data_IF_171485779998
#
_entry.id   IF_171485779998
#
_cell.length_a   1.000
_cell.length_b   1.000
_cell.length_c   1.000
_cell.angle_alpha   90.00
_cell.angle_beta   90.00
_cell.angle_gamma   90.00
#
_symmetry.space_group_name_H-M   'P 1'
#
loop_
_entity.id
_entity.type
_entity.pdbx_description
1 polymer ?
#
# COMPACT_ATOMS: atom_id res chain seq x y z
N UNK A 1 -35.75 -56.42 0.34
CA UNK A 1 -35.79 -57.85 0.22
C UNK A 1 -36.38 -57.80 -1.51
N UNK A 2 -35.21 -58.46 -2.50
CA UNK A 2 -35.28 -59.34 -3.65
C UNK A 2 -36.24 -58.31 -4.78
N UNK A 3 -35.04 -57.56 -5.52
CA UNK A 3 -35.64 -57.93 -6.99
C UNK A 3 -36.44 -58.37 -8.00
N UNK A 4 -37.28 -57.85 -8.87
CA UNK A 4 -36.70 -58.00 -10.38
C UNK A 4 -36.80 -57.40 -11.54
N UNK A 5 -35.61 -57.39 -12.26
CA UNK A 5 -36.26 -56.48 -13.96
C UNK A 5 -37.02 -57.12 -14.53
N UNK A 6 -37.58 -56.04 -15.70
CA UNK A 6 -38.50 -56.41 -16.87
C UNK A 6 -38.04 -55.55 -17.86
N UNK A 7 -36.87 -55.21 -18.64
CA UNK A 7 -37.34 -54.57 -20.27
C UNK A 7 -38.73 -54.86 -21.02
N UNK A 8 -38.58 -53.71 -22.36
CA UNK A 8 -39.80 -53.80 -23.40
C UNK A 8 -40.78 -53.14 -23.22
N UNK A 9 -40.80 -51.93 -24.22
CA UNK A 9 -40.60 -51.53 -25.31
C UNK A 9 -41.89 -50.56 -25.99
N UNK A 10 -41.34 -49.75 -26.47
CA UNK A 10 -41.72 -49.31 -27.75
C UNK A 10 -43.29 -48.46 -27.59
N UNK A 11 -43.68 -47.13 -27.26
CA UNK A 11 -44.58 -46.51 -27.34
C UNK A 11 -44.43 -44.89 -27.53
N UNK A 12 -44.39 -44.13 -29.04
CA UNK A 12 -44.66 -42.77 -29.13
C UNK A 12 -45.34 -42.08 -27.90
N UNK A 13 -44.89 -41.38 -27.23
CA UNK A 13 -45.53 -40.30 -26.73
C UNK A 13 -44.87 -38.36 -26.63
N UNK A 14 -45.06 -38.10 -28.05
CA UNK A 14 -44.46 -36.66 -28.40
C UNK A 14 -45.07 -35.87 -28.03
N UNK A 15 -44.71 -35.19 -26.26
CA UNK A 15 -45.38 -34.20 -25.90
C UNK A 15 -44.56 -33.89 -24.46
N UNK A 16 -43.64 -34.33 -24.07
CA UNK A 16 -43.68 -34.23 -22.73
C UNK A 16 -41.85 -34.09 -22.67
N UNK A 17 -41.04 -33.76 -23.76
CA UNK A 17 -39.73 -33.30 -23.96
C UNK A 17 -39.14 -31.87 -24.28
N UNK A 18 -39.75 -30.92 -24.03
CA UNK A 18 -39.29 -29.79 -24.49
C UNK A 18 -39.55 -28.83 -23.17
N UNK A 19 -39.37 -29.04 -21.93
CA UNK A 19 -39.32 -28.26 -20.74
C UNK A 19 -38.40 -28.68 -19.96
N UNK A 20 -37.61 -29.21 -20.36
CA UNK A 20 -35.76 -30.07 -19.83
C UNK A 20 -34.87 -29.29 -20.99
N UNK A 21 -35.37 -28.15 -21.26
CA UNK A 21 -34.04 -27.21 -21.54
C UNK A 21 -34.39 -26.33 -21.00
N UNK A 22 -34.09 -26.24 -19.45
CA UNK A 22 -33.72 -25.02 -18.70
C UNK A 22 -32.71 -25.79 -17.74
N UNK A 23 -31.75 -26.19 -18.81
CA UNK A 23 -30.43 -26.67 -18.89
C UNK A 23 -29.54 -25.21 -18.43
N UNK A 24 -29.51 -24.90 -16.96
CA UNK A 24 -28.71 -24.42 -16.38
C UNK A 24 -27.49 -23.61 -17.10
N UNK A 25 -28.40 -22.22 -17.60
CA UNK A 25 -27.16 -21.17 -17.43
C UNK A 25 -27.60 -21.08 -16.17
N UNK A 26 -26.49 -21.64 -15.87
CA UNK A 26 -25.44 -21.59 -14.15
C UNK A 26 -25.12 -20.02 -14.43
N UNK A 27 -25.64 -19.22 -13.63
CA UNK A 27 -24.74 -17.96 -13.63
C UNK A 27 -23.82 -18.35 -13.00
N UNK A 28 -22.32 -18.76 -13.99
CA UNK A 28 -21.13 -18.20 -14.04
C UNK A 28 -20.42 -17.28 -13.93
N UNK A 29 -21.12 -16.60 -12.42
CA UNK A 29 -20.60 -15.60 -11.49
C UNK A 29 -19.02 -16.32 -11.74
N UNK A 30 -18.09 -15.96 -12.00
CA UNK A 30 -16.87 -16.08 -11.93
C UNK A 30 -16.78 -14.92 -10.71
N UNK A 31 -17.22 -15.83 -9.79
CA UNK A 31 -16.88 -15.42 -8.07
C UNK A 31 -15.16 -15.03 -8.03
N UNK A 32 -14.63 -14.68 -8.77
CA UNK A 32 -13.69 -13.63 -8.38
C UNK A 32 -13.88 -12.48 -7.70
N UNK A 33 -15.03 -12.76 -6.62
CA UNK A 33 -15.04 -11.78 -6.01
C UNK A 33 -14.33 -11.38 -4.91
N UNK A 34 -12.76 -10.52 -5.45
CA UNK A 34 -12.12 -10.02 -4.55
C UNK A 34 -12.63 -9.03 -3.86
N UNK A 35 -14.08 -8.91 -3.02
CA UNK A 35 -14.61 -8.04 -2.05
C UNK A 35 -14.11 -8.07 -0.51
N UNK A 36 -12.60 -7.79 -0.86
CA UNK A 36 -11.66 -7.45 0.19
C UNK A 36 -12.16 -6.56 1.91
N UNK A 37 -13.74 -5.86 1.61
CA UNK A 37 -13.37 -5.17 2.86
C UNK A 37 -15.47 -4.76 2.58
N UNK A 38 -15.95 -4.80 1.36
CA UNK A 38 -17.07 -4.00 1.47
C UNK A 38 -17.26 -2.75 1.54
N UNK A 39 -16.58 -2.14 1.69
CA UNK A 39 -16.47 -0.77 1.75
C UNK A 39 -17.00 0.36 0.64
N UNK A 40 -16.74 -0.76 -1.08
CA UNK A 40 -17.26 0.04 -1.90
C UNK A 40 -18.57 -0.17 -2.22
N UNK A 41 -19.57 0.75 -2.89
CA UNK A 41 -20.80 0.06 -3.40
C UNK A 41 -20.73 -0.97 -5.14
N UNK A 42 -22.05 -1.73 -5.21
CA UNK A 42 -21.47 -2.07 -5.90
C UNK A 42 -21.75 -1.85 -7.22
N UNK A 43 -22.36 -0.50 -7.42
CA UNK A 43 -22.30 0.25 -8.47
C UNK A 43 -20.31 0.85 -8.33
N UNK A 44 -20.16 1.34 -7.72
CA UNK A 44 -18.74 1.93 -7.68
C UNK A 44 -17.43 0.46 -8.16
N UNK A 45 -17.92 -0.90 -7.67
CA UNK A 45 -17.03 -1.89 -8.14
C UNK A 45 -17.55 -2.25 -9.69
N UNK A 46 -18.22 -2.43 -10.07
CA UNK A 46 -18.99 -2.65 -11.64
C UNK A 46 -18.15 -1.90 -12.49
N UNK A 47 -18.13 -0.50 -11.90
CA UNK A 47 -17.68 0.54 -12.81
C UNK A 47 -16.19 0.43 -12.51
N UNK A 48 -15.32 0.41 -11.70
CA UNK A 48 -14.09 -0.10 -11.51
C UNK A 48 -13.67 -1.56 -12.19
N UNK A 49 -14.60 -2.15 -12.34
CA UNK A 49 -14.54 -3.72 -13.29
C UNK A 49 -14.76 -3.40 -14.77
N UNK A 50 -15.39 -2.60 -15.27
CA UNK A 50 -16.01 -2.19 -16.73
C UNK A 50 -14.35 -1.67 -17.04
N UNK A 51 -13.66 -0.64 -15.74
CA UNK A 51 -12.04 0.12 -16.53
C UNK A 51 -11.45 -0.99 -16.52
N UNK A 52 -11.15 -1.61 -15.86
CA UNK A 52 -9.92 -2.85 -15.91
C UNK A 52 -10.09 -3.56 -17.32
N UNK A 53 -11.41 -4.02 -17.72
CA UNK A 53 -11.90 -5.08 -18.49
C UNK A 53 -11.35 -4.14 -19.91
N UNK A 54 -11.50 -2.52 -20.34
CA UNK A 54 -11.61 -1.88 -21.02
C UNK A 54 -10.24 -1.64 -21.74
N UNK A 55 -9.75 -1.12 -20.40
CA UNK A 55 -7.90 -1.48 -20.11
C UNK A 55 -7.12 -2.59 -20.61
N UNK A 56 -7.88 -3.78 -20.07
CA UNK A 56 -7.26 -4.83 -20.89
C UNK A 56 -7.40 -5.41 -22.58
N UNK A 57 -8.94 -4.84 -22.60
CA UNK A 57 -8.66 -4.95 -24.37
C UNK A 57 -7.90 -4.24 -24.98
N UNK A 58 -7.73 -2.66 -24.86
CA UNK A 58 -7.27 -1.84 -25.21
C UNK A 58 -5.93 -2.31 -25.35
N UNK A 59 -4.85 -2.44 -24.33
CA UNK A 59 -3.97 -3.49 -24.28
C UNK A 59 -3.33 -4.41 -25.24
N UNK A 60 -4.76 -5.74 -25.05
CA UNK A 60 -4.57 -6.74 -25.73
C UNK A 60 -4.79 -6.17 -27.63
N UNK A 61 -5.46 -4.99 -27.85
CA UNK A 61 -5.27 -4.89 -29.31
C UNK A 61 -3.73 -4.60 -29.52
N UNK A 62 -3.51 -3.49 -29.12
CA UNK A 62 -2.29 -2.32 -29.12
C UNK A 62 -1.11 -3.55 -29.35
N UNK A 63 -0.98 -4.10 -28.33
CA UNK A 63 -0.12 -5.22 -28.48
C UNK A 63 0.11 -6.39 -29.83
N UNK A 64 -1.19 -6.20 -30.14
CA UNK A 64 -0.66 -6.98 -32.06
C UNK A 64 -0.17 -6.54 -33.19
N UNK A 65 -0.57 -5.08 -32.59
CA UNK A 65 0.16 -4.53 -33.84
C UNK A 65 2.19 -4.93 -34.11
N UNK A 66 2.36 -4.69 -35.12
CA UNK A 66 3.70 -5.46 -35.89
C UNK A 66 4.75 -4.26 -35.55
N UNK A 67 5.77 -4.34 -35.00
CA UNK A 67 7.00 -3.45 -34.93
C UNK A 67 7.22 -2.71 -33.15
N UNK A 68 6.03 -3.33 -32.51
CA UNK A 68 6.49 -3.21 -31.27
C UNK A 68 7.74 -3.44 -30.00
N UNK A 69 8.65 -2.47 -29.75
CA UNK A 69 9.54 -3.00 -28.97
C UNK A 69 9.21 -3.39 -27.31
N UNK A 70 9.66 -4.07 -26.53
CA UNK A 70 9.42 -4.40 -25.53
C UNK A 70 9.21 -3.30 -24.70
N UNK A 71 10.34 -2.00 -24.57
CA UNK A 71 9.78 -0.80 -24.17
C UNK A 71 7.90 -0.39 -24.64
N UNK A 72 7.65 -0.23 -25.68
CA UNK A 72 6.54 0.03 -26.05
C UNK A 72 5.23 -0.91 -25.66
N UNK A 73 6.05 -1.95 -25.49
CA UNK A 73 4.65 -2.94 -24.71
C UNK A 73 4.92 -3.00 -23.51
N UNK A 74 5.93 -2.56 -22.42
CA UNK A 74 5.65 -2.01 -20.78
C UNK A 74 5.09 -0.99 -20.54
N UNK A 75 5.32 0.82 -21.97
CA UNK A 75 4.60 1.26 -21.68
C UNK A 75 3.05 1.04 -21.77
N UNK A 76 2.68 0.62 -22.87
CA UNK A 76 0.77 0.29 -22.91
C UNK A 76 0.36 -0.38 -21.77
N UNK A 77 1.28 -1.24 -21.53
CA UNK A 77 0.38 -2.23 -20.20
C UNK A 77 1.04 -1.03 -18.75
N UNK A 78 1.65 0.07 -18.74
CA UNK A 78 1.66 0.94 -17.63
C UNK A 78 0.55 2.15 -18.13
N UNK A 79 0.31 2.32 -18.85
CA UNK A 79 -1.00 3.10 -19.42
C UNK A 79 -2.23 2.56 -19.03
N UNK A 80 -2.49 1.23 -18.90
CA UNK A 80 -3.33 0.40 -18.63
C UNK A 80 -3.50 0.52 -17.34
N UNK A 81 -2.60 0.52 -16.35
CA UNK A 81 -2.60 0.05 -14.64
C UNK A 81 -2.75 1.61 -14.12
N UNK A 82 -2.90 2.24 -15.24
CA UNK A 82 -2.84 4.14 -14.50
C UNK A 82 -3.95 4.09 -14.51
N UNK A 83 -5.05 3.58 -15.17
CA UNK A 83 -6.42 3.93 -15.40
C UNK A 83 -7.08 2.94 -14.21
N UNK A 84 -6.53 2.17 -13.48
CA UNK A 84 -7.21 1.57 -12.12
C UNK A 84 -6.79 2.18 -10.65
N UNK A 85 -4.91 2.84 -11.36
CA UNK A 85 -4.78 3.82 -10.17
C UNK A 85 -5.27 5.00 -9.89
N UNK A 86 -5.54 5.77 -11.13
CA UNK A 86 -6.13 6.83 -10.73
C UNK A 86 -7.93 6.81 -10.34
N UNK A 87 -8.27 6.15 -10.30
CA UNK A 87 -9.99 6.14 -9.97
C UNK A 87 -10.08 6.95 -8.41
N UNK A 88 -11.16 7.63 -8.25
CA UNK A 88 -11.31 8.80 -7.74
C UNK A 88 -9.95 9.80 -6.71
N UNK A 89 -9.18 9.72 -7.73
CA UNK A 89 -8.22 10.64 -7.48
C UNK A 89 -8.40 11.88 -6.76
N UNK A 90 -9.32 12.87 -7.67
CA UNK A 90 -10.41 13.76 -7.28
C UNK A 90 -10.69 13.87 -6.01
N UNK A 91 -11.01 12.79 -5.92
CA UNK A 91 -11.89 12.46 -4.55
C UNK A 91 -10.69 12.75 -2.98
N UNK A 92 -9.92 11.55 -3.17
CA UNK A 92 -8.87 12.19 -2.38
C UNK A 92 -8.48 13.78 -2.49
N UNK A 93 -8.49 14.30 -3.24
CA UNK A 93 -7.83 16.06 -3.24
C UNK A 93 -8.77 16.69 -2.74
N UNK A 94 -9.85 16.25 -3.01
CA UNK A 94 -11.03 16.75 -1.78
C UNK A 94 -11.42 16.42 -0.75
N UNK A 95 -10.83 15.14 -0.04
CA UNK A 95 -10.83 14.60 1.33
C UNK A 95 -10.04 15.50 2.09
N UNK A 96 -8.62 15.59 1.29
CA UNK A 96 -7.11 15.94 2.08
C UNK A 96 -7.78 17.86 2.10
N UNK A 97 -7.97 18.44 0.85
CA UNK A 97 -8.15 19.96 1.16
C UNK A 97 -9.25 20.06 2.21
N UNK A 98 -10.74 19.27 2.12
CA UNK A 98 -11.30 19.89 2.47
C UNK A 98 -11.93 19.28 4.29
N UNK A 99 -11.52 18.05 4.38
CA UNK A 99 -11.49 17.38 6.19
C UNK A 99 -10.13 17.38 6.50
N UNK A 100 -9.20 16.76 5.58
CA UNK A 100 -7.87 16.65 6.60
C UNK A 100 -7.27 18.12 7.47
N UNK A 101 -6.84 19.18 6.17
CA UNK A 101 -6.39 19.90 6.26
C UNK A 101 -6.87 20.72 7.57
N UNK A 102 -8.11 21.07 7.17
CA UNK A 102 -9.19 21.94 7.73
C UNK A 102 -9.38 21.28 9.45
N UNK A 103 -9.43 20.43 9.88
CA UNK A 103 -9.79 19.89 11.08
C UNK A 103 -8.70 19.21 12.00
N UNK A 104 -7.45 18.74 11.34
CA UNK A 104 -6.44 18.10 12.02
C UNK A 104 -5.45 18.85 13.50
N UNK A 105 -5.47 18.49 14.43
CA UNK A 105 -4.65 19.15 15.67
C UNK A 105 -2.73 19.54 15.23
N UNK A 106 -2.51 20.67 14.44
CA UNK A 106 -1.26 21.09 13.67
C UNK A 106 -0.26 20.34 14.98
N UNK A 107 -0.52 20.97 15.86
CA UNK A 107 0.65 20.91 16.87
C UNK A 107 1.36 19.35 17.63
N UNK A 108 0.10 19.01 17.10
CA UNK A 108 0.31 17.22 17.48
C UNK A 108 0.46 16.31 16.69
N UNK A 109 0.25 16.65 14.76
CA UNK A 109 0.78 16.26 13.80
C UNK A 109 2.52 16.77 13.86
N UNK A 110 2.15 17.70 13.82
CA UNK A 110 4.15 18.67 13.35
C UNK A 110 4.89 17.44 14.55
N UNK A 111 4.38 17.35 16.14
CA UNK A 111 4.95 16.56 17.29
C UNK A 111 5.02 14.54 16.40
N UNK A 112 4.29 14.35 15.91
CA UNK A 112 4.21 12.93 15.08
C UNK A 112 5.24 12.75 13.84
N UNK A 113 5.51 13.95 13.12
CA UNK A 113 6.56 14.12 11.92
C UNK A 113 7.83 13.75 12.52
N UNK A 114 8.04 14.30 13.36
CA UNK A 114 9.19 14.78 14.23
C UNK A 114 9.64 12.83 14.53
N UNK A 115 8.78 12.24 14.82
CA UNK A 115 8.86 10.71 14.88
C UNK A 115 9.47 9.67 13.54
N UNK A 116 9.14 10.21 12.34
CA UNK A 116 9.36 10.16 11.35
C UNK A 116 8.08 9.66 10.50
N UNK A 117 6.85 9.65 11.61
CA UNK A 117 5.15 9.23 10.34
C UNK A 117 5.06 10.37 9.50
N UNK A 118 4.81 9.39 8.44
CA UNK A 118 3.79 10.19 7.46
C UNK A 118 3.23 11.37 7.61
N UNK A 119 3.64 12.71 7.04
CA UNK A 119 2.56 13.43 6.91
C UNK A 119 0.94 13.33 7.20
N UNK A 120 0.73 12.74 6.13
CA UNK A 120 -0.70 12.32 5.90
C UNK A 120 -1.08 11.44 6.98
N UNK A 121 -0.31 10.55 7.67
CA UNK A 121 -1.18 10.19 8.52
C UNK A 121 -1.04 10.54 9.86
N UNK A 122 0.25 11.15 10.23
CA UNK A 122 0.14 12.08 11.42
C UNK A 122 -1.03 12.97 11.55
N UNK A 123 -1.50 13.94 10.11
CA UNK A 123 -2.68 14.70 10.25
C UNK A 123 -4.30 13.31 10.32
N UNK A 124 -3.91 12.63 9.84
CA UNK A 124 -5.52 11.57 10.06
C UNK A 124 -5.50 11.64 11.35
N UNK A 125 -4.24 10.88 12.13
CA UNK A 125 -4.48 10.44 13.62
C UNK A 125 -4.96 11.73 14.87
N UNK A 126 -4.56 12.80 14.20
CA UNK A 126 -5.06 14.03 14.84
C UNK A 126 -6.31 14.36 14.93
N UNK A 127 -7.09 13.82 13.83
CA UNK A 127 -8.86 14.56 13.38
C UNK A 127 -9.98 14.13 14.23
N UNK A 128 -10.77 14.52 14.42
CA UNK A 128 -11.96 14.38 15.16
C UNK A 128 -12.42 12.70 14.69
N UNK A 129 -12.79 11.66 15.29
CA UNK A 129 -13.39 10.52 15.54
C UNK A 129 -14.31 10.45 13.95
N UNK A 130 -15.17 11.43 14.16
CA UNK A 130 -15.96 11.46 13.31
C UNK A 130 -15.56 11.22 11.82
N UNK A 131 -14.41 12.53 11.80
CA UNK A 131 -13.77 12.27 10.31
C UNK A 131 -12.91 11.49 9.84
N UNK A 132 -12.18 10.72 11.20
CA UNK A 132 -11.65 9.65 11.17
C UNK A 132 -12.24 8.36 10.19
N UNK A 133 -13.35 8.73 10.89
CA UNK A 133 -13.86 7.11 9.64
C UNK A 133 -14.54 7.27 8.40
N UNK A 134 -14.89 8.74 8.44
CA UNK A 134 -15.09 9.08 6.74
C UNK A 134 -13.80 9.01 6.17
N UNK A 135 -12.78 9.15 6.48
CA UNK A 135 -11.42 9.24 5.55
C UNK A 135 -11.31 7.65 5.54
N UNK A 136 -11.31 6.45 6.58
CA UNK A 136 -11.21 5.55 6.59
C UNK A 136 -12.14 4.69 5.03
N UNK A 137 -12.95 4.85 5.35
CA UNK A 137 -14.51 4.32 4.63
C UNK A 137 -14.59 4.70 2.91
N UNK A 138 -13.66 6.28 2.49
CA UNK A 138 -13.76 6.42 1.46
C UNK A 138 -12.13 5.86 1.30
N UNK A 139 -11.20 5.98 1.91
CA UNK A 139 -9.55 5.18 1.19
C UNK A 139 -9.81 3.97 1.29
N UNK A 140 -10.52 2.71 2.15
CA UNK A 140 -10.68 1.48 2.14
C UNK A 140 -11.92 1.20 0.74
N UNK A 141 -12.38 2.07 0.04
CA UNK A 141 -13.58 1.73 -0.88
C UNK A 141 -12.92 2.13 -2.16
N UNK A 142 -11.79 3.00 -2.01
CA UNK A 142 -11.01 3.25 -3.43
C UNK A 142 -9.92 2.50 -3.32
N UNK A 143 -9.29 1.65 -2.75
CA UNK A 143 -8.36 0.79 -2.81
C UNK A 143 -9.21 -0.56 -2.98
N UNK A 144 -10.50 -1.16 -2.61
CA UNK A 144 -11.35 -1.84 -3.24
C UNK A 144 -11.86 -2.06 -5.13
N UNK A 145 -11.72 -0.40 -5.27
CA UNK A 145 -11.93 -0.16 -6.52
C UNK A 145 -10.97 -0.39 -7.45
N UNK A 146 -9.70 -0.09 -7.26
CA UNK A 146 -8.70 0.04 -7.33
C UNK A 146 -8.07 -1.80 -7.36
N UNK A 147 -8.67 -2.19 -6.73
CA UNK A 147 -8.05 -4.25 -6.66
C UNK A 147 -8.74 -4.50 -7.38
N UNK A 148 -10.37 -4.40 -7.36
CA UNK A 148 -10.77 -5.16 -8.35
C UNK A 148 -11.04 -4.53 -9.70
N UNK A 149 -10.31 -3.01 -10.37
CA UNK A 149 -10.12 -2.75 -11.47
C UNK A 149 -8.68 -4.18 -12.14
N UNK A 150 -7.82 -3.81 -10.87
CA UNK A 150 -6.31 -4.90 -11.20
C UNK A 150 -6.37 -6.33 -11.59
N UNK A 151 -7.57 -6.95 -10.82
CA UNK A 151 -8.26 -8.10 -11.07
C UNK A 151 -8.52 -8.41 -12.28
N UNK A 152 -9.55 -7.45 -12.91
CA UNK A 152 -10.13 -7.59 -14.04
C UNK A 152 -8.87 -7.47 -15.61
N UNK A 153 -7.83 -6.19 -15.12
CA UNK A 153 -6.49 -5.79 -16.04
C UNK A 153 -5.88 -6.93 -16.06
N UNK A 154 -5.08 -7.48 -14.67
CA UNK A 154 -3.64 -8.32 -14.70
C UNK A 154 -4.06 -9.44 -14.54
N UNK A 155 -5.53 -10.13 -13.88
CA UNK A 155 -5.76 -11.17 -13.40
C UNK A 155 -5.47 -11.23 -11.27
N UNK A 156 -5.71 -12.19 -10.56
CA UNK A 156 -5.88 -12.77 -9.50
C UNK A 156 -4.18 -13.03 -9.19
N UNK A 157 -3.23 -13.09 -9.52
CA UNK A 157 -2.17 -13.75 -9.52
C UNK A 157 -1.48 -12.45 -9.57
N UNK A 158 -1.32 -11.06 -10.19
CA UNK A 158 -0.60 -9.91 -10.17
C UNK A 158 -1.10 -9.44 -8.70
N UNK A 159 -2.62 -9.33 -8.97
CA UNK A 159 -3.38 -8.35 -8.06
C UNK A 159 -2.95 -8.89 -6.53
N UNK A 160 -2.90 -10.37 -6.41
CA UNK A 160 -2.14 -10.57 -4.89
C UNK A 160 -0.55 -10.47 -4.75
N UNK A 161 0.34 -10.57 -5.39
CA UNK A 161 1.20 -9.80 -6.10
C UNK A 161 1.39 -8.50 -5.72
N UNK A 162 0.61 -7.47 -6.37
CA UNK A 162 0.27 -6.04 -6.05
C UNK A 162 0.25 -5.64 -4.12
N UNK A 163 -1.06 -6.43 -3.65
CA UNK A 163 -1.19 -6.37 -2.35
C UNK A 163 -0.15 -6.72 -1.34
N UNK A 164 0.66 -7.87 -1.51
CA UNK A 164 1.67 -7.64 -0.73
C UNK A 164 2.62 -6.78 -0.80
N UNK A 165 2.93 -6.48 -2.32
CA UNK A 165 3.89 -5.04 -2.29
C UNK A 165 3.47 -3.74 -1.96
N UNK A 166 1.68 -4.06 -1.75
CA UNK A 166 1.58 -2.55 -1.14
C UNK A 166 1.46 -2.64 0.60
N UNK A 167 1.48 -3.90 1.02
CA UNK A 167 1.86 -4.51 2.60
C UNK A 167 3.06 -4.04 3.19
N UNK A 168 4.23 -4.09 2.21
CA UNK A 168 5.14 -3.12 2.49
C UNK A 168 5.38 -1.74 3.09
N UNK A 169 4.35 -1.39 2.63
CA UNK A 169 4.44 -0.11 3.40
C UNK A 169 3.46 -0.04 4.66
N UNK A 170 3.56 0.94 5.64
CA UNK A 170 3.07 0.54 7.11
C UNK A 170 1.58 1.41 7.43
N UNK A 171 1.61 2.38 6.39
CA UNK A 171 -0.08 3.27 6.43
C UNK A 171 -0.91 2.14 5.40
N UNK A 172 -0.70 1.76 4.17
CA UNK A 172 -1.42 0.29 3.64
C UNK A 172 -1.39 -0.47 4.43
N UNK A 173 -0.15 -0.97 4.96
CA UNK A 173 -0.66 -2.30 6.04
C UNK A 173 -1.83 -1.89 7.40
N UNK A 174 -1.52 -0.92 8.06
CA UNK A 174 -2.38 -0.47 8.98
C UNK A 174 -4.33 -0.56 7.99
N UNK A 175 -4.18 -0.38 7.26
CA UNK A 175 -5.20 -0.09 6.18
C UNK A 175 -5.74 -1.18 6.04
N UNK A 176 -5.01 -2.20 5.76
CA UNK A 176 -5.37 -3.96 5.17
C UNK A 176 -5.74 -4.59 5.87
N UNK A 177 -4.72 -4.79 7.22
CA UNK A 177 -5.02 -5.55 8.10
C UNK A 177 -6.09 -5.01 9.45
N UNK A 178 -5.72 -3.67 9.45
CA UNK A 178 -7.30 -3.24 10.33
C UNK A 178 -8.19 -2.53 10.25
N UNK A 179 -7.86 -1.26 9.45
CA UNK A 179 -8.86 -0.21 9.30
C UNK A 179 -10.57 -0.26 8.58
N UNK A 180 -9.84 -1.11 7.12
CA UNK A 180 -10.70 -1.82 6.51
C UNK A 180 -11.97 -2.99 6.88
N UNK A 181 -11.12 -3.67 7.58
CA UNK A 181 -11.54 -4.75 8.44
C UNK A 181 -12.30 -4.55 9.59
N UNK A 182 -12.02 -3.67 10.61
CA UNK A 182 -12.83 -3.12 11.48
C UNK A 182 -13.31 -2.04 11.75
N UNK A 183 -14.74 -1.88 11.20
CA UNK A 183 -15.04 -0.34 11.15
C UNK A 183 -14.66 0.62 12.17
N UNK A 184 -14.73 -0.05 13.17
CA UNK A 184 -14.49 0.97 14.42
C UNK A 184 -13.08 1.33 15.20
N UNK A 185 -11.61 0.69 14.23
CA UNK A 185 -10.94 0.59 14.70
C UNK A 185 -10.24 1.76 14.81
N UNK A 186 -10.47 2.62 13.76
CA UNK A 186 -9.52 4.08 13.71
C UNK A 186 -10.10 4.53 14.76
N UNK A 187 -11.70 4.76 15.33
CA UNK A 187 -12.21 5.81 15.90
C UNK A 187 -11.90 4.84 17.45
N UNK A 188 -10.93 4.04 17.37
CA UNK A 188 -11.40 3.56 19.03
C UNK A 188 -9.90 3.70 18.78
N UNK A 189 -8.81 3.69 18.01
CA UNK A 189 -7.39 3.39 18.40
C UNK A 189 -6.07 4.42 18.16
N UNK A 190 -6.95 4.86 17.10
CA UNK A 190 -6.08 6.52 17.17
C UNK A 190 -5.92 7.85 17.54
N UNK A 191 -7.48 8.03 18.05
CA UNK A 191 -8.02 9.05 19.10
C UNK A 191 -6.73 9.03 20.28
N UNK A 192 -6.20 8.31 21.07
CA UNK A 192 -5.49 8.24 21.81
C UNK A 192 -3.72 8.92 21.35
N UNK A 193 -3.32 7.84 20.00
CA UNK A 193 -1.99 8.43 19.49
C UNK A 193 -2.12 9.70 18.81
N UNK A 194 -3.25 10.05 18.55
CA UNK A 194 -2.88 11.91 17.95
C UNK A 194 -3.06 12.75 19.00
N UNK A 195 -3.33 12.85 20.38
CA UNK A 195 -3.18 13.21 21.85
C UNK A 195 -1.58 13.15 22.00
N UNK A 196 -0.69 13.85 21.78
CA UNK A 196 0.44 13.58 21.83
C UNK A 196 1.14 14.04 23.24
N UNK A 197 0.10 15.09 23.43
CA UNK A 197 0.83 15.79 25.44
C UNK A 197 0.80 14.70 26.08
N UNK A 198 -0.08 13.82 25.75
CA UNK A 198 -0.30 12.93 27.13
C UNK A 198 0.98 12.16 26.98
N UNK A 199 1.75 12.22 26.08
CA UNK A 199 2.81 11.22 26.06
C UNK A 199 4.40 10.88 25.11
N UNK A 200 4.02 12.14 24.55
CA UNK A 200 5.46 12.36 23.49
C UNK A 200 6.68 13.06 24.72
N UNK A 201 6.13 13.48 25.45
CA UNK A 201 7.13 14.57 25.99
C UNK A 201 8.28 13.97 26.97
N UNK A 202 8.06 12.30 27.36
CA UNK A 202 8.73 11.79 28.16
C UNK A 202 9.78 11.14 26.91
N UNK A 203 9.42 11.26 26.13
CA UNK A 203 10.15 11.05 24.56
C UNK A 203 10.99 11.86 23.98
N UNK A 204 10.84 13.09 24.53
CA UNK A 204 11.74 14.37 23.49
C UNK A 204 12.95 14.53 23.25
N UNK A 205 13.97 13.63 24.15
CA UNK A 205 15.30 14.03 23.85
C UNK A 205 15.60 12.89 22.50
N UNK A 206 14.89 11.65 22.19
CA UNK A 206 14.95 10.56 21.44
C UNK A 206 14.65 11.03 20.42
N UNK A 207 13.14 11.57 20.27
CA UNK A 207 12.61 12.52 19.11
C UNK A 207 13.57 13.17 18.60
N UNK A 208 14.26 14.28 19.80
CA UNK A 208 14.92 15.24 19.33
C UNK A 208 16.16 15.17 18.53
N UNK A 209 16.60 14.12 19.27
CA UNK A 209 18.25 13.30 18.72
C UNK A 209 17.48 12.90 17.47
N UNK A 210 16.50 11.57 16.60
CA UNK A 210 16.65 11.00 15.70
C UNK A 210 16.26 12.05 14.55
N UNK A 211 15.35 13.29 15.12
CA UNK A 211 14.44 13.96 13.97
C UNK A 211 15.97 14.62 12.76
N UNK A 212 16.83 15.23 14.08
CA UNK A 212 18.12 16.02 13.76
C UNK A 212 19.15 14.89 12.73
N UNK A 213 19.50 14.04 13.62
CA UNK A 213 20.04 12.92 12.44
C UNK A 213 19.28 12.34 11.19
N UNK A 214 18.03 12.13 11.30
CA UNK A 214 17.34 11.90 10.11
C UNK A 214 17.51 12.55 8.70
N UNK A 215 17.10 14.12 8.99
CA UNK A 215 17.13 15.22 8.33
C UNK A 215 18.39 15.30 7.59
N UNK A 216 19.21 15.59 8.98
CA UNK A 216 20.98 15.43 8.16
C UNK A 216 21.53 14.60 6.97
N UNK A 217 21.33 13.22 7.89
CA UNK A 217 21.78 11.95 7.00
C UNK A 217 20.96 11.98 5.60
N UNK A 218 19.92 12.36 5.47
CA UNK A 218 18.93 12.17 4.30
C UNK A 218 19.54 13.20 3.57
N UNK A 219 19.96 14.51 3.94
CA UNK A 219 20.41 15.65 2.95
C UNK A 219 21.92 15.29 2.35
N UNK A 220 22.48 14.67 3.16
CA UNK A 220 23.96 13.98 3.19
C UNK A 220 23.88 12.39 2.46
N UNK A 221 23.12 11.40 2.27
CA UNK A 221 22.54 10.43 1.56
C UNK A 221 22.47 11.16 -0.12
N UNK A 222 21.13 11.87 -0.05
CA UNK A 222 21.00 12.60 -1.69
C UNK A 222 22.27 13.52 -2.30
N UNK A 223 22.80 14.33 -1.51
CA UNK A 223 24.03 14.90 -2.39
C UNK A 223 24.94 13.81 -2.77
N UNK A 224 25.11 12.95 -1.65
CA UNK A 224 26.78 12.00 -2.34
C UNK A 224 25.86 11.04 -3.42
N UNK A 225 24.60 10.70 -3.27
CA UNK A 225 24.47 9.61 -4.17
C UNK A 225 24.17 10.34 -5.59
N UNK A 226 23.50 11.51 -5.61
CA UNK A 226 23.59 12.30 -6.60
C UNK A 226 24.94 12.78 -7.72
N UNK A 227 25.55 13.39 -6.47
CA UNK A 227 26.89 13.32 -7.07
C UNK A 227 27.43 12.33 -7.39
N UNK A 228 27.75 11.30 -7.10
CA UNK A 228 28.05 9.53 -7.37
C UNK A 228 27.39 9.56 -8.89
N UNK A 229 26.28 9.89 -8.88
CA UNK A 229 25.66 9.52 -10.66
C UNK A 229 25.94 10.32 -11.46
N UNK A 230 26.33 11.38 -11.03
CA UNK A 230 27.02 12.81 -12.06
C UNK A 230 28.38 12.18 -12.45
N UNK A 231 28.97 11.82 -11.57
CA UNK A 231 30.43 10.96 -11.85
C UNK A 231 30.68 10.71 -12.68
N UNK A 232 30.00 9.03 -12.65
CA UNK A 232 29.90 8.00 -13.33
C UNK A 232 29.56 7.94 -14.52
N UNK A 233 28.21 9.07 -14.70
CA UNK A 233 27.97 9.29 -16.38
C UNK A 233 29.03 10.03 -17.17
N UNK A 234 29.93 11.30 -16.39
CA UNK A 234 31.27 11.67 -16.89
C UNK A 234 32.43 10.67 -17.37
N UNK A 235 32.74 9.70 -16.39
CA UNK A 235 34.08 8.66 -16.35
C UNK A 235 33.91 7.37 -17.44
N UNK A 236 35.12 7.15 -17.94
CA UNK A 236 35.07 6.24 -18.57
C UNK A 236 35.40 5.34 -18.20
N UNK A 237 36.30 4.89 -16.88
CA UNK A 237 36.45 3.75 -16.17
C UNK A 237 36.13 3.82 -14.93
N UNK A 238 36.12 2.98 -14.37
CA UNK A 238 35.84 2.80 -12.43
C UNK A 238 34.83 2.97 -11.85
N UNK A 239 33.63 3.17 -12.80
CA UNK A 239 32.28 3.59 -12.70
C UNK A 239 31.59 2.53 -11.33
N UNK A 240 31.83 1.10 -11.53
CA UNK A 240 31.17 0.41 -10.62
C UNK A 240 32.07 0.45 -9.30
N UNK A 241 33.17 0.76 -8.89
CA UNK A 241 34.28 1.15 -7.79
C UNK A 241 33.61 1.94 -7.19
N UNK A 242 33.11 3.33 -7.84
CA UNK A 242 32.83 4.72 -7.29
C UNK A 242 31.26 4.57 -6.94
N UNK A 243 30.71 3.78 -7.81
CA UNK A 243 29.41 3.51 -7.07
C UNK A 243 29.07 2.39 -5.72
N UNK A 244 29.95 1.72 -6.19
CA UNK A 244 29.80 0.32 -4.91
C UNK A 244 30.61 0.96 -3.38
N UNK A 245 31.42 2.02 -3.64
CA UNK A 245 31.92 2.85 -2.30
C UNK A 245 30.81 3.98 -2.18
N UNK A 246 30.45 4.28 -2.93
CA UNK A 246 29.17 4.94 -2.12
C UNK A 246 28.03 4.42 -1.69
N UNK A 247 27.84 3.99 -2.45
CA UNK A 247 26.62 2.29 -1.65
C UNK A 247 27.03 2.08 -0.25
N UNK A 248 28.07 1.50 -0.18
CA UNK A 248 28.52 1.62 1.18
C UNK A 248 28.47 2.29 1.92
N UNK A 249 28.91 3.99 1.62
CA UNK A 249 29.20 4.98 2.23
C UNK A 249 27.23 4.88 3.33
N UNK A 250 26.64 5.42 2.38
CA UNK A 250 25.07 5.45 1.99
C UNK A 250 24.45 3.93 3.21
N UNK A 251 24.56 2.84 3.07
CA UNK A 251 24.30 2.08 4.11
C UNK A 251 25.05 2.21 5.12
N UNK A 252 26.41 2.75 5.48
CA UNK A 252 26.46 2.82 7.15
C UNK A 252 26.23 4.19 7.64
N UNK A 253 25.84 5.27 6.89
CA UNK A 253 24.72 6.63 7.12
C UNK A 253 23.52 5.74 7.60
N UNK A 254 22.76 5.24 7.25
CA UNK A 254 21.74 4.73 7.19
C UNK A 254 21.75 3.89 8.47
N UNK A 255 22.81 2.94 8.55
CA UNK A 255 22.61 2.38 10.45
C UNK A 255 22.64 3.47 11.48
N UNK A 256 23.83 4.81 11.43
CA UNK A 256 22.97 5.64 12.49
C UNK A 256 21.57 6.14 12.83
N UNK A 257 20.97 6.44 11.61
CA UNK A 257 19.44 6.39 11.54
C UNK A 257 19.15 5.45 12.16
N UNK A 258 18.98 4.22 11.33
CA UNK A 258 18.43 2.99 12.24
C UNK A 258 18.77 2.91 14.07
N UNK A 259 19.51 3.16 14.17
CA UNK A 259 19.97 3.19 15.56
C UNK A 259 19.28 3.81 16.43
N UNK A 260 19.27 5.39 16.19
CA UNK A 260 18.69 6.32 16.60
C UNK A 260 16.75 6.33 16.62
N UNK A 261 16.31 5.95 15.48
CA UNK A 261 15.03 5.33 15.37
C UNK A 261 14.80 4.19 16.24
N UNK A 262 15.54 3.35 16.22
CA UNK A 262 15.14 2.00 17.12
C UNK A 262 14.98 2.72 18.87
N UNK A 263 15.84 3.60 19.33
CA UNK A 263 16.06 4.22 20.64
C UNK A 263 15.14 4.87 21.05
N UNK A 264 14.35 6.28 20.07
CA UNK A 264 13.12 6.66 19.66
C UNK A 264 12.23 5.59 20.11
N UNK A 265 11.97 4.87 19.19
CA UNK A 265 10.48 3.93 18.89
C UNK A 265 10.57 2.93 20.72
N UNK A 266 11.43 2.55 20.76
CA UNK A 266 10.98 1.90 22.01
C UNK A 266 10.69 2.79 23.44
N UNK A 267 11.41 4.04 23.66
CA UNK A 267 10.61 4.74 24.75
C UNK A 267 8.83 5.54 24.01
N UNK A 268 8.86 5.49 22.56
CA UNK A 268 7.93 5.91 22.42
C UNK A 268 6.49 4.66 22.72
N UNK A 269 6.98 3.47 21.94
CA UNK A 269 6.25 2.54 22.41
C UNK A 269 5.99 2.26 24.05
N UNK A 270 6.78 2.40 24.62
CA UNK A 270 6.88 1.89 26.26
C UNK A 270 5.70 3.30 26.32
N UNK A 271 5.73 4.94 26.41
CA UNK A 271 4.62 5.27 26.80
C UNK A 271 3.56 4.65 26.61
N UNK A 272 3.14 5.07 25.27
CA UNK A 272 2.08 4.34 24.59
C UNK A 272 1.39 3.33 25.50
N UNK A 273 2.80 2.00 25.41
CA UNK A 273 1.27 1.04 26.47
C UNK A 273 1.13 1.34 27.51
N UNK A 274 1.75 2.40 28.04
CA UNK A 274 1.11 2.90 29.41
C UNK A 274 0.04 3.69 29.55
N UNK A 275 -0.44 4.76 28.24
CA UNK A 275 -1.26 5.61 28.21
C UNK A 275 -2.59 5.24 27.95
N UNK A 276 -2.19 4.94 26.36
CA UNK A 276 -3.19 4.63 25.49
C UNK A 276 -3.14 2.91 25.80
N UNK A 277 -2.90 2.24 25.48
CA UNK A 277 -2.72 0.44 25.77
C UNK A 277 -1.99 -0.02 24.03
N UNK A 278 -1.59 -1.61 24.17
CA UNK A 278 -0.94 -2.14 23.24
C UNK A 278 -1.08 -1.82 22.04
N UNK A 279 -2.54 -1.81 21.86
CA UNK A 279 -2.92 -1.74 20.49
C UNK A 279 -2.38 -0.78 19.37
N UNK A 280 -3.03 0.48 20.60
CA UNK A 280 -2.46 1.83 20.21
C UNK A 280 -0.76 1.86 19.31
N UNK A 281 -0.08 1.12 20.35
CA UNK A 281 1.28 0.99 20.59
C UNK A 281 2.18 0.15 19.49
N UNK A 282 1.05 -1.00 18.80
CA UNK A 282 1.25 -1.73 17.59
C UNK A 282 0.84 -0.95 16.79
N UNK A 283 -0.09 0.11 16.15
CA UNK A 283 -0.49 0.63 15.09
C UNK A 283 0.79 1.98 15.28
N UNK A 284 1.08 2.33 16.20
CA UNK A 284 2.15 3.24 15.52
C UNK A 284 3.44 2.45 15.55
N UNK A 285 3.75 1.38 15.75
CA UNK A 285 5.17 0.75 15.25
C UNK A 285 4.99 0.01 13.97
N UNK A 286 3.52 -0.17 13.63
CA UNK A 286 3.22 -0.40 12.47
C UNK A 286 3.90 0.19 11.60
N UNK A 287 3.27 1.47 11.52
CA UNK A 287 3.18 2.85 10.46
C UNK A 287 4.74 3.09 10.44
N UNK A 288 5.60 3.05 11.61
CA UNK A 288 6.83 3.33 11.57
C UNK A 288 8.01 2.84 11.38
N UNK A 289 7.48 1.78 11.28
CA UNK A 289 8.47 0.48 11.09
C UNK A 289 8.29 0.02 9.96
N UNK A 290 7.35 -0.80 9.52
CA UNK A 290 7.09 -1.56 7.64
C UNK A 290 7.57 -0.56 7.35
N UNK A 291 8.72 -0.78 6.26
CA UNK A 291 8.88 -0.12 5.03
C UNK A 291 9.55 1.05 5.21
N UNK A 292 10.08 1.18 6.63
CA UNK A 292 11.10 2.02 7.11
C UNK A 292 11.99 2.91 6.05
N UNK A 293 12.94 1.70 5.49
CA UNK A 293 14.19 2.25 4.97
C UNK A 293 13.62 2.73 3.56
N UNK A 294 12.28 1.96 2.75
CA UNK A 294 11.98 2.07 1.51
C UNK A 294 11.34 3.67 1.50
N UNK A 295 10.34 3.96 2.80
CA UNK A 295 10.18 5.77 2.92
C UNK A 295 11.08 6.42 2.77
N UNK A 296 12.56 5.94 3.38
CA UNK A 296 13.24 7.00 4.11
C UNK A 296 14.38 7.24 2.68
N UNK A 297 14.36 6.49 1.77
CA UNK A 297 15.52 6.77 0.74
C UNK A 297 14.09 7.18 -0.53
N UNK A 298 15.38 7.86 -1.73
CA UNK A 298 14.66 8.35 -2.86
C UNK A 298 14.22 6.98 -3.76
N UNK A 299 12.95 7.03 -4.93
CA UNK A 299 12.52 5.87 -5.31
C UNK A 299 14.04 5.49 -5.72
N UNK A 300 15.20 6.18 -6.53
CA UNK A 300 15.59 5.92 -7.25
C UNK A 300 17.18 5.07 -6.65
N UNK A 301 17.20 5.50 -5.60
CA UNK A 301 18.52 4.81 -4.27
C UNK A 301 17.74 3.81 -4.03
N UNK A 302 16.22 3.60 -3.90
CA UNK A 302 15.67 2.82 -3.11
C UNK A 302 15.70 1.25 -4.19
N UNK A 303 15.48 1.81 -5.30
CA UNK A 303 15.48 1.09 -7.06
C UNK A 303 17.12 0.24 -7.41
N UNK A 304 18.17 1.15 -6.74
CA UNK A 304 19.62 0.27 -7.17
C UNK A 304 20.15 -0.11 -5.66
N UNK A 305 19.42 -0.16 -4.18
CA UNK A 305 19.81 -0.66 -3.33
C UNK A 305 18.79 -2.47 -3.62
N UNK A 306 17.89 -2.49 -4.34
CA UNK A 306 17.15 -3.87 -4.92
C UNK A 306 17.75 -4.22 -6.31
N UNK A 307 18.20 -3.82 -7.09
CA UNK A 307 18.92 -4.02 -8.20
C UNK A 307 20.23 -4.63 -8.40
N UNK A 308 20.60 -4.11 -7.69
CA UNK A 308 22.14 -4.43 -6.94
C UNK A 308 22.31 -5.37 -5.41
N UNK A 309 20.77 -5.86 -4.76
CA UNK A 309 21.27 -6.22 -3.66
C UNK A 309 21.83 -6.11 -2.84
N UNK A 310 21.99 -4.60 -2.80
CA UNK A 310 23.23 -4.19 -1.64
C UNK A 310 22.69 -4.86 -0.14
N UNK A 311 23.75 -5.36 0.35
CA UNK A 311 23.07 -5.47 2.22
C UNK A 311 22.71 -4.19 2.55
N UNK A 312 21.18 -4.27 3.91
CA UNK A 312 21.33 -3.69 4.53
C UNK A 312 22.13 -3.65 5.95
N UNK A 313 22.18 -1.98 6.57
CA UNK A 313 23.14 -2.28 8.06
C UNK A 313 22.56 -3.37 9.04
N UNK A 314 23.30 -3.69 9.62
CA UNK A 314 22.59 -4.19 10.63
C UNK A 314 21.90 -3.94 11.91
N UNK A 315 21.76 -2.15 11.97
CA UNK A 315 21.31 -1.59 13.09
C UNK A 315 19.88 -1.66 12.56
N UNK A 316 19.47 -1.75 10.84
CA UNK A 316 18.67 -1.74 10.27
C UNK A 316 17.73 -3.14 10.30
N UNK A 317 18.40 -3.85 10.31
CA UNK A 317 17.41 -5.11 10.69
C UNK A 317 16.88 -5.33 11.81
N UNK A 318 15.15 -6.01 12.05
CA UNK A 318 14.40 -6.00 12.21
C UNK A 318 13.67 -5.07 13.01
N UNK A 319 13.85 -3.39 12.35
CA UNK A 319 13.03 -2.37 12.19
C UNK A 319 11.01 -3.13 11.80
#
# INVERSE_FOLDING_TARGET
>A
MMRSSICVGGGADWSIRLLIILYFVGFCQSASSFLAWQKASGQQIERARIIGIQARYVYSQAIKSDGLTERDRKLLYLDGLQKCNSIDDELIASIDKNIVKRSYRKSDSDALEKTGLNPFFASFVTLPAVEMKKVVNFACAKHEQQLECGLQYEGEQKTNQRIAELMEDGGNRQMFEHECVDEDYATRVYPCLGRTDKWIGACEKEISEYSILREKVNNKINSVYNSAIQTIKSMKENREQVFTDTMKFINYAEGSKCLSFKKMRVCLLQQLVNVCGIETARALNTSLSVGYLTSERSPRLQMDFQNFSYPVHPFCEKL
#
